data_IF_564353193979
#
_entry.id   IF_564353193979
#
_cell.length_a   1.000
_cell.length_b   1.000
_cell.length_c   1.000
_cell.angle_alpha   90.00
_cell.angle_beta   90.00
_cell.angle_gamma   90.00
#
_symmetry.space_group_name_H-M   'P 1'
#
loop_
_entity.id
_entity.type
_entity.pdbx_description
1 polymer ?
#
# COMPACT_ATOMS: atom_id res chain seq x y z
N UNK A 1 -3.08 -2.34 33.82
CA UNK A 1 -2.16 -1.46 35.22
C UNK A 1 -3.49 0.27 34.20
N UNK A 2 -3.60 1.09 34.88
CA UNK A 2 -4.78 1.94 34.23
C UNK A 2 -3.85 2.80 34.36
N UNK A 3 -3.95 3.77 32.78
CA UNK A 3 -3.28 4.86 31.98
C UNK A 3 -4.68 5.41 31.41
N UNK A 4 -4.99 6.75 31.92
CA UNK A 4 -6.23 7.10 31.13
C UNK A 4 -6.74 7.65 31.83
N UNK A 5 -6.67 8.27 33.35
CA UNK A 5 -8.03 9.00 34.26
C UNK A 5 -7.50 10.45 34.25
N UNK A 6 -6.39 11.26 33.66
CA UNK A 6 -5.61 12.05 33.89
C UNK A 6 -5.56 13.47 32.66
N UNK A 7 -5.50 12.78 31.42
CA UNK A 7 -5.85 13.88 30.22
C UNK A 7 -7.50 14.23 29.75
N UNK A 8 -7.80 15.35 29.80
CA UNK A 8 -9.04 15.79 29.24
C UNK A 8 -9.47 15.58 28.20
N UNK A 9 -10.55 14.64 28.19
CA UNK A 9 -11.07 14.11 26.81
C UNK A 9 -12.18 15.64 26.57
N UNK A 10 -11.75 16.06 25.09
CA UNK A 10 -12.89 17.05 24.43
C UNK A 10 -13.79 16.84 23.81
N UNK A 11 -13.94 15.78 23.04
CA UNK A 11 -14.63 15.59 22.22
C UNK A 11 -14.90 14.08 22.02
N UNK A 12 -15.54 12.98 21.73
CA UNK A 12 -16.06 11.96 21.56
C UNK A 12 -16.82 11.67 20.01
N UNK A 13 -16.31 10.03 19.53
CA UNK A 13 -16.91 9.42 18.90
C UNK A 13 -17.92 8.20 19.20
N UNK A 14 -19.20 7.87 18.87
CA UNK A 14 -20.14 6.88 19.24
C UNK A 14 -20.10 6.17 18.25
N UNK A 15 -19.53 5.18 18.32
CA UNK A 15 -19.93 4.01 16.95
C UNK A 15 -21.40 2.96 17.63
N UNK A 16 -21.96 3.20 17.14
CA UNK A 16 -23.39 1.48 17.31
C UNK A 16 -22.87 0.71 16.22
N UNK A 17 -22.45 -0.79 16.87
CA UNK A 17 -22.54 -1.73 16.15
C UNK A 17 -23.60 -2.75 16.61
N UNK A 18 -24.46 -3.37 15.50
CA UNK A 18 -26.01 -4.28 15.56
C UNK A 18 -25.52 -5.54 15.17
N UNK A 19 -25.38 -6.51 15.59
CA UNK A 19 -25.20 -7.96 15.41
C UNK A 19 -26.57 -8.38 14.22
N UNK A 20 -26.71 -8.91 13.13
CA UNK A 20 -26.84 -9.64 11.90
C UNK A 20 -27.99 -10.51 12.34
N UNK A 21 -29.16 -10.81 11.40
CA UNK A 21 -29.69 -11.75 11.38
C UNK A 21 -29.99 -12.53 13.22
N UNK A 22 -30.12 -11.77 14.31
CA UNK A 22 -30.80 -12.13 15.53
C UNK A 22 -29.70 -12.72 16.42
N UNK A 23 -28.32 -12.66 15.78
CA UNK A 23 -27.25 -13.06 16.61
C UNK A 23 -27.05 -12.44 17.90
N UNK A 24 -26.99 -12.99 19.01
CA UNK A 24 -26.00 -12.35 20.11
C UNK A 24 -24.47 -11.83 20.47
N UNK A 25 -24.24 -11.05 20.79
CA UNK A 25 -23.05 -10.66 20.55
C UNK A 25 -21.92 -11.38 21.14
N UNK A 26 -22.51 -11.91 22.55
CA UNK A 26 -21.80 -12.85 23.10
C UNK A 26 -21.40 -14.18 21.86
N UNK A 27 -22.39 -14.53 21.18
CA UNK A 27 -21.94 -15.28 20.36
C UNK A 27 -20.57 -15.28 19.13
N UNK A 28 -20.48 -14.19 19.45
CA UNK A 28 -19.79 -13.47 17.94
C UNK A 28 -18.34 -13.41 18.63
N UNK A 29 -17.55 -14.08 17.83
CA UNK A 29 -15.87 -14.06 17.94
C UNK A 29 -15.27 -13.17 16.92
N UNK A 30 -15.01 -11.89 16.93
CA UNK A 30 -14.57 -11.08 15.25
C UNK A 30 -12.95 -10.98 16.17
N UNK A 31 -12.27 -11.10 15.16
CA UNK A 31 -10.66 -10.51 15.36
C UNK A 31 -10.42 -9.37 15.20
N UNK A 32 -9.83 -8.54 14.90
CA UNK A 32 -9.55 -6.78 14.50
C UNK A 32 -10.47 -6.65 13.56
N UNK A 33 -11.34 -5.65 13.90
CA UNK A 33 -12.41 -5.17 13.08
C UNK A 33 -12.02 -4.04 12.05
N UNK A 34 -11.51 -4.22 10.74
CA UNK A 34 -11.65 -2.83 9.92
C UNK A 34 -12.94 -2.43 9.81
N UNK A 35 -12.10 -0.61 9.78
CA UNK A 35 -13.29 0.26 9.26
C UNK A 35 -12.18 1.27 8.54
N UNK A 36 -13.45 1.08 7.34
CA UNK A 36 -13.28 2.36 6.13
C UNK A 36 -13.56 3.58 6.91
N UNK A 37 -12.92 4.58 6.81
CA UNK A 37 -13.26 6.09 6.46
C UNK A 37 -13.31 6.71 5.60
N UNK A 38 -14.52 6.52 5.27
CA UNK A 38 -15.43 7.03 3.76
C UNK A 38 -15.78 8.39 3.94
N UNK A 39 -16.03 9.32 2.91
CA UNK A 39 -16.81 10.71 3.07
C UNK A 39 -15.62 11.26 1.85
N UNK A 40 -16.19 12.68 1.83
CA UNK A 40 -15.61 13.80 0.61
C UNK A 40 -15.11 14.64 1.47
N UNK A 41 -14.19 15.56 0.77
CA UNK A 41 -13.27 16.61 1.17
C UNK A 41 -12.25 15.52 2.50
N UNK A 42 -12.94 17.11 3.48
CA UNK A 42 -12.01 16.74 4.91
C UNK A 42 -11.74 15.77 5.58
N UNK A 43 -13.42 15.03 5.84
CA UNK A 43 -13.91 14.28 6.83
C UNK A 43 -12.94 13.22 6.98
N UNK A 44 -12.66 12.23 6.01
CA UNK A 44 -11.91 10.67 6.27
C UNK A 44 -9.96 11.26 6.68
N UNK A 45 -9.86 12.46 6.15
CA UNK A 45 -8.57 12.58 7.04
C UNK A 45 -8.60 13.12 8.73
N UNK A 46 -9.07 13.88 8.68
CA UNK A 46 -9.62 14.52 10.06
C UNK A 46 -9.97 13.52 11.11
N UNK A 47 -10.77 12.47 10.26
CA UNK A 47 -11.17 10.99 11.13
C UNK A 47 -10.21 10.18 11.25
N UNK A 48 -9.69 10.37 10.47
CA UNK A 48 -8.15 9.07 10.60
C UNK A 48 -6.97 9.85 11.39
N UNK A 49 -6.44 11.26 11.26
CA UNK A 49 -6.26 11.88 12.45
C UNK A 49 -6.54 11.93 13.96
N UNK A 50 -7.56 11.69 14.15
CA UNK A 50 -8.53 11.66 15.40
C UNK A 50 -8.60 10.56 15.95
N UNK A 51 -8.80 9.26 15.73
CA UNK A 51 -8.73 7.65 15.50
C UNK A 51 -6.96 7.83 15.92
N UNK A 52 -6.15 8.04 14.73
CA UNK A 52 -4.82 7.54 14.96
C UNK A 52 -3.70 8.40 15.94
N UNK A 53 -4.14 9.39 16.14
CA UNK A 53 -3.42 10.52 16.68
C UNK A 53 -3.98 11.17 17.97
N UNK A 54 -5.37 11.39 18.12
CA UNK A 54 -5.79 11.61 19.35
C UNK A 54 -6.46 11.37 20.35
N UNK A 55 -6.76 9.98 19.99
CA UNK A 55 -7.82 8.79 21.05
C UNK A 55 -6.55 8.87 22.09
N UNK A 56 -7.51 8.90 23.30
CA UNK A 56 -7.11 8.44 24.61
C UNK A 56 -7.80 7.43 25.12
N UNK A 57 -8.69 7.25 24.97
CA UNK A 57 -9.59 6.22 25.20
C UNK A 57 -10.58 5.79 24.46
N UNK A 58 -11.01 4.40 24.50
CA UNK A 58 -12.09 3.41 23.75
C UNK A 58 -12.53 2.68 25.36
N UNK A 59 -13.97 2.96 25.05
CA UNK A 59 -14.76 2.10 25.99
C UNK A 59 -16.10 1.37 25.19
N UNK A 60 -16.06 0.02 25.14
CA UNK A 60 -17.37 -0.89 24.71
C UNK A 60 -18.23 -0.69 25.77
N UNK A 61 -19.67 -0.58 25.67
CA UNK A 61 -21.10 -0.45 26.73
C UNK A 61 -22.24 -1.07 25.70
N UNK A 62 -22.81 -2.13 26.15
CA UNK A 62 -24.11 -2.72 25.27
C UNK A 62 -24.74 -1.28 25.36
N UNK A 63 -26.01 -1.60 24.24
CA UNK A 63 -26.56 0.01 23.96
C UNK A 63 -27.77 -0.06 25.15
N UNK A 64 -28.57 -0.85 25.39
CA UNK A 64 -29.28 -0.65 26.63
C UNK A 64 -28.96 -0.78 27.54
N UNK A 65 -27.46 -0.82 28.27
CA UNK A 65 -27.31 -1.08 29.64
C UNK A 65 -26.93 0.15 30.41
N UNK A 66 -27.85 0.82 31.20
CA UNK A 66 -27.73 2.00 32.24
C UNK A 66 -27.25 1.36 33.37
N UNK A 67 -25.80 1.55 33.61
CA UNK A 67 -25.62 0.98 34.68
C UNK A 67 -24.36 -0.43 34.56
N UNK A 68 -24.23 -1.02 32.98
CA UNK A 68 -23.12 -1.89 33.28
C UNK A 68 -21.96 -0.99 32.86
N UNK A 69 -20.97 -1.86 33.46
CA UNK A 69 -19.19 -0.88 33.49
C UNK A 69 -18.79 -1.41 31.82
N UNK A 70 -18.45 -0.01 31.89
CA UNK A 70 -17.47 0.12 30.78
C UNK A 70 -16.40 -0.65 30.32
N UNK A 71 -16.17 -0.94 29.55
CA UNK A 71 -15.23 -2.22 29.14
C UNK A 71 -14.19 -1.82 28.13
N UNK A 72 -12.91 -1.33 29.04
CA UNK A 72 -11.54 -0.31 28.26
C UNK A 72 -11.25 -1.62 26.65
N UNK A 73 -11.29 -0.89 25.60
CA UNK A 73 -10.64 -1.56 24.75
C UNK A 73 -9.45 -0.70 24.19
N UNK A 74 -8.08 -1.87 23.66
CA UNK A 74 -7.06 -0.81 23.32
C UNK A 74 -7.91 0.36 22.04
N UNK A 75 -6.42 0.91 22.10
CA UNK A 75 -6.67 2.46 21.20
C UNK A 75 -7.10 1.87 19.63
N UNK A 76 -7.43 2.52 18.52
CA UNK A 76 -7.57 2.18 17.40
C UNK A 76 -6.29 2.28 16.94
N UNK A 77 -6.17 1.10 16.01
CA UNK A 77 -4.51 1.15 15.23
C UNK A 77 -4.86 1.17 13.85
N UNK A 78 -3.71 2.33 13.33
CA UNK A 78 -3.96 2.43 11.83
C UNK A 78 -3.80 0.91 10.89
N UNK A 79 -4.76 0.65 10.12
CA UNK A 79 -4.70 -0.62 9.72
C UNK A 79 -4.10 -0.26 7.88
N UNK A 80 -4.06 -1.40 7.28
CA UNK A 80 -3.76 -1.37 5.49
C UNK A 80 -2.02 -1.18 5.29
N UNK A 81 -1.45 -1.52 6.45
CA UNK A 81 -0.18 -1.56 6.24
C UNK A 81 0.59 -2.30 6.24
N UNK A 82 0.07 -3.47 6.86
CA UNK A 82 0.93 -4.54 7.02
C UNK A 82 0.87 -5.68 5.57
N UNK A 83 1.42 -6.64 5.59
CA UNK A 83 2.03 -7.38 4.03
C UNK A 83 1.06 -7.79 3.58
N UNK A 84 0.36 -8.39 4.66
CA UNK A 84 -1.21 -9.40 4.15
C UNK A 84 -2.18 -8.09 3.37
N UNK A 85 -1.82 -6.43 3.36
CA UNK A 85 -2.98 -5.84 3.12
C UNK A 85 -1.84 -5.42 1.73
N UNK A 86 -0.80 -5.74 1.32
CA UNK A 86 0.06 -5.40 -0.03
C UNK A 86 -1.55 -5.37 -1.59
N UNK A 87 -1.42 -4.42 -1.76
CA UNK A 87 -2.22 -4.46 -3.30
C UNK A 87 -0.71 -4.81 -4.33
N UNK A 88 0.17 -4.00 -4.43
CA UNK A 88 1.27 -4.46 -5.64
C UNK A 88 2.25 -5.64 -5.02
N UNK A 89 1.94 -6.75 -5.95
CA UNK A 89 2.60 -8.38 -5.22
C UNK A 89 4.00 -8.00 -5.45
N UNK A 90 4.86 -8.32 -4.29
CA UNK A 90 5.95 -7.91 -3.84
C UNK A 90 6.75 -9.54 -4.44
N UNK A 91 7.83 -9.10 -5.28
CA UNK A 91 9.44 -10.15 -5.98
C UNK A 91 10.35 -10.62 -5.03
N UNK A 92 10.38 -9.92 -3.36
CA UNK A 92 11.48 -10.25 -3.09
C UNK A 92 12.67 -9.28 -3.30
N UNK A 93 12.80 -8.65 -4.14
CA UNK A 93 13.38 -7.65 -5.03
C UNK A 93 13.43 -6.69 -4.56
N UNK A 94 12.72 -6.22 -3.86
CA UNK A 94 12.37 -4.60 -3.04
C UNK A 94 12.03 -4.31 -1.45
N UNK A 95 12.02 -3.60 -0.65
CA UNK A 95 11.56 -3.32 0.40
C UNK A 95 10.51 -2.94 0.90
N UNK A 96 9.28 -3.29 1.76
CA UNK A 96 7.52 -2.81 1.46
C UNK A 96 7.62 -1.60 1.67
N UNK A 97 8.98 -0.64 2.32
CA UNK A 97 8.59 0.79 2.58
C UNK A 97 8.75 1.39 0.78
N UNK A 98 8.89 1.28 -0.31
CA UNK A 98 9.06 1.30 -1.80
C UNK A 98 7.61 1.25 -2.41
N UNK A 99 7.55 -0.26 -1.37
CA UNK A 99 5.38 -0.53 -2.16
C UNK A 99 4.77 0.78 -1.28
N UNK A 100 4.99 1.09 0.22
CA UNK A 100 3.90 2.04 0.66
C UNK A 100 4.12 3.30 0.15
N UNK A 101 5.29 3.69 -0.03
CA UNK A 101 4.98 5.19 -1.10
C UNK A 101 4.70 4.63 -2.35
N UNK A 102 4.85 4.07 -3.41
CA UNK A 102 4.18 3.74 -4.37
C UNK A 102 2.31 3.82 -4.28
N UNK A 103 2.34 3.06 -3.13
CA UNK A 103 0.88 2.62 -2.93
C UNK A 103 -0.05 3.88 -2.55
N UNK A 104 0.71 4.36 -1.80
CA UNK A 104 0.40 5.87 -1.00
C UNK A 104 -0.20 6.70 -2.30
N UNK A 105 1.21 7.37 -3.18
CA UNK A 105 0.78 8.32 -4.26
C UNK A 105 0.53 7.79 -5.45
N UNK A 106 0.24 6.40 -5.32
CA UNK A 106 -1.36 5.85 -6.16
C UNK A 106 -2.47 6.27 -5.94
N UNK A 107 -3.04 5.71 -4.76
CA UNK A 107 -4.25 5.77 -4.32
C UNK A 107 -4.33 5.82 -2.33
N UNK A 108 -3.98 7.36 -2.03
CA UNK A 108 -3.73 7.30 -0.27
C UNK A 108 -4.86 6.86 0.25
N UNK A 109 -6.16 6.74 -0.65
CA UNK A 109 -6.97 6.65 0.16
C UNK A 109 -7.55 4.99 0.84
N UNK A 110 -6.90 3.82 0.18
CA UNK A 110 -6.18 2.83 0.67
C UNK A 110 -5.83 2.57 1.60
N UNK A 111 -4.86 3.78 2.52
CA UNK A 111 -4.32 3.53 3.69
C UNK A 111 -5.60 4.10 4.95
N UNK A 112 -6.93 4.84 4.56
CA UNK A 112 -7.76 5.70 5.37
C UNK A 112 -8.37 4.12 6.53
N UNK A 113 -7.83 3.39 6.90
CA UNK A 113 -8.39 2.39 7.33
C UNK A 113 -7.87 2.49 9.10
N UNK A 114 -8.89 2.44 9.85
CA UNK A 114 -8.43 1.86 11.45
C UNK A 114 -9.37 0.12 11.51
N UNK A 115 -8.55 0.10 12.76
CA UNK A 115 -8.85 -1.51 13.12
C UNK A 115 -9.19 -1.33 14.54
N UNK A 116 -10.11 -1.74 15.44
CA UNK A 116 -10.70 -2.44 16.30
C UNK A 116 -10.35 -3.30 17.21
N UNK A 117 -9.71 -3.41 18.07
CA UNK A 117 -9.14 -4.80 18.63
C UNK A 117 -9.92 -5.49 19.73
N UNK A 118 -9.63 -6.48 20.19
CA UNK A 118 -10.21 -6.78 21.51
C UNK A 118 -11.67 -6.83 21.45
N UNK A 119 -12.66 -7.46 20.76
CA UNK A 119 -13.90 -6.71 20.58
C UNK A 119 -14.08 -8.15 20.91
N UNK A 120 -14.02 -9.67 20.25
CA UNK A 120 -14.28 -10.61 20.96
C UNK A 120 -14.35 -10.99 22.29
N UNK A 121 -13.49 -10.48 23.50
CA UNK A 121 -13.15 -10.57 24.60
C UNK A 121 -14.08 -9.49 25.33
N UNK A 122 -15.00 -8.64 25.24
CA UNK A 122 -15.75 -7.78 25.07
C UNK A 122 -17.45 -8.12 25.01
N UNK A 123 -17.51 -8.94 23.64
CA UNK A 123 -18.56 -9.58 23.43
C UNK A 123 -18.99 -10.29 24.16
N UNK A 124 -18.15 -11.56 24.46
CA UNK A 124 -18.62 -12.48 25.45
C UNK A 124 -19.22 -11.72 26.83
N UNK A 125 -19.16 -10.76 26.99
CA UNK A 125 -19.20 -10.42 28.34
C UNK A 125 -20.71 -9.52 27.97
N UNK A 126 -21.20 -9.48 27.13
CA UNK A 126 -22.61 -8.76 26.56
C UNK A 126 -23.50 -9.29 27.01
N UNK A 127 -23.34 -10.67 27.32
CA UNK A 127 -24.57 -11.46 27.47
C UNK A 127 -25.63 -11.60 26.49
N UNK A 128 -26.76 -11.05 26.54
CA UNK A 128 -27.78 -11.38 25.41
C UNK A 128 -28.30 -10.22 24.84
N UNK A 129 -27.52 -9.09 25.08
CA UNK A 129 -27.05 -7.71 23.74
C UNK A 129 -26.93 -8.07 22.13
N UNK A 130 -27.38 -7.27 21.29
CA UNK A 130 -27.82 -7.31 20.56
C UNK A 130 -26.82 -6.34 19.73
N UNK A 131 -26.80 -5.23 20.69
CA UNK A 131 -26.33 -4.22 19.85
C UNK A 131 -25.33 -3.44 20.90
N UNK A 132 -24.17 -3.10 20.80
CA UNK A 132 -23.36 -1.78 21.64
C UNK A 132 -22.97 -0.68 21.31
N UNK A 133 -22.58 0.15 21.69
CA UNK A 133 -22.54 1.00 21.72
C UNK A 133 -19.93 1.04 22.11
N UNK A 134 -19.62 1.64 20.70
CA UNK A 134 -18.02 2.02 21.13
C UNK A 134 -17.84 3.47 21.39
N UNK A 135 -17.42 3.53 22.03
CA UNK A 135 -17.13 5.56 22.60
C UNK A 135 -15.49 5.41 22.68
N UNK A 136 -15.53 6.58 21.50
CA UNK A 136 -13.78 6.76 21.54
C UNK A 136 -13.78 8.02 21.80
N UNK A 137 -12.83 8.11 22.78
CA UNK A 137 -13.03 9.73 23.26
C UNK A 137 -11.01 10.16 23.02
N UNK A 138 -11.45 11.81 22.70
CA UNK A 138 -10.45 12.35 21.68
C UNK A 138 -9.98 13.11 22.76
N UNK A 139 -8.42 13.63 22.85
CA UNK A 139 -7.42 14.53 23.64
C UNK A 139 -8.26 16.56 22.97
N UNK A 140 -8.27 15.85 21.88
CA UNK A 140 -8.37 17.60 20.72
C UNK A 140 -9.77 17.21 20.33
N UNK A 141 -10.84 18.75 20.20
CA UNK A 141 -11.85 18.79 19.55
C UNK A 141 -11.54 19.32 17.96
N UNK A 142 -12.09 18.47 16.96
CA UNK A 142 -12.72 19.14 15.75
C UNK A 142 -13.39 19.41 15.13
N UNK A 143 -13.50 20.49 14.55
CA UNK A 143 -14.23 21.40 14.16
C UNK A 143 -15.31 21.05 13.13
N UNK A 144 -14.54 20.76 12.21
CA UNK A 144 -14.69 20.09 10.71
C UNK A 144 -15.99 18.77 11.04
N UNK A 145 -15.26 18.39 12.03
CA UNK A 145 -16.69 16.74 12.15
C UNK A 145 -18.39 17.52 12.95
N UNK A 146 -17.98 18.25 13.71
CA UNK A 146 -18.80 18.10 14.46
C UNK A 146 -20.18 18.21 13.76
N UNK A 147 -21.18 17.82 13.45
CA UNK A 147 -22.36 17.26 12.35
C UNK A 147 -22.13 17.20 11.43
N UNK A 148 -20.96 16.86 10.44
CA UNK A 148 -20.49 16.41 9.13
C UNK A 148 -20.35 14.61 9.80
N UNK A 149 -20.24 14.18 10.65
CA UNK A 149 -20.07 12.74 10.59
C UNK A 149 -21.46 11.77 10.41
N UNK A 150 -21.53 10.92 10.05
CA UNK A 150 -22.54 10.46 9.48
C UNK A 150 -22.54 8.61 9.42
N UNK A 151 -22.98 7.36 10.05
CA UNK A 151 -23.10 5.92 9.56
C UNK A 151 -22.21 5.70 8.14
N UNK A 152 -22.06 6.68 7.27
CA UNK A 152 -21.80 6.47 5.64
C UNK A 152 -20.23 6.16 5.71
N UNK A 153 -19.87 7.43 6.90
CA UNK A 153 -18.28 7.72 6.74
C UNK A 153 -17.35 6.56 7.67
N UNK A 154 -18.28 5.38 8.11
CA UNK A 154 -17.52 4.15 8.66
C UNK A 154 -18.15 3.18 7.44
N UNK A 155 -17.46 2.81 7.04
CA UNK A 155 -17.83 1.25 6.22
C UNK A 155 -17.21 0.51 6.69
N UNK A 156 -17.65 -0.68 6.83
CA UNK A 156 -17.85 -2.18 6.91
C UNK A 156 -17.79 -3.06 5.91
N UNK A 157 -16.35 -4.35 5.62
CA UNK A 157 -16.83 -4.65 4.37
C UNK A 157 -16.45 -4.16 3.24
N UNK A 158 -15.37 -3.65 3.54
CA UNK A 158 -14.65 -2.30 2.17
C UNK A 158 -13.47 -2.92 2.69
N UNK A 159 -12.75 -3.40 1.09
CA UNK A 159 -11.53 -4.21 0.76
C UNK A 159 -10.77 -2.97 -0.50
N UNK A 160 -9.73 -2.41 -0.39
CA UNK A 160 -9.21 -1.84 -1.53
C UNK A 160 -8.60 -3.22 -2.80
N UNK A 161 -8.83 -2.60 -3.67
CA UNK A 161 -8.76 -3.56 -4.67
C UNK A 161 -7.71 -3.38 -6.01
N UNK A 162 -6.58 -3.97 -6.81
CA UNK A 162 -6.36 -3.27 -7.83
C UNK A 162 -6.41 -4.10 -9.01
N UNK A 163 -6.67 -3.62 -10.02
CA UNK A 163 -6.63 -3.91 -11.43
C UNK A 163 -5.64 -4.70 -12.06
N UNK A 164 -5.24 -5.70 -11.39
CA UNK A 164 -4.36 -7.13 -12.00
C UNK A 164 -4.48 -8.54 -11.18
N UNK A 165 -4.07 -9.02 -12.43
CA UNK A 165 -4.63 -10.41 -12.31
C UNK A 165 -3.79 -11.23 -13.36
N UNK A 166 -3.87 -12.86 -13.42
CA UNK A 166 -2.95 -13.45 -14.09
C UNK A 166 -4.12 -14.08 -15.20
N UNK A 167 -3.36 -14.02 -16.33
CA UNK A 167 -3.48 -14.54 -18.08
C UNK A 167 -2.63 -15.14 -18.44
N UNK A 168 -3.22 -16.33 -18.93
CA UNK A 168 -2.47 -16.69 -20.13
C UNK A 168 -2.59 -16.08 -21.45
N UNK A 169 -1.08 -15.38 -21.85
CA UNK A 169 -0.84 -14.77 -23.05
C UNK A 169 -1.23 -16.01 -24.42
N UNK A 170 -1.17 -14.90 -25.48
CA UNK A 170 -1.33 -15.41 -26.81
C UNK A 170 0.17 -16.39 -26.90
N UNK A 171 0.34 -17.23 -27.58
CA UNK A 171 1.26 -17.83 -28.06
C UNK A 171 1.88 -17.01 -28.89
N UNK A 172 3.68 -16.96 -28.69
CA UNK A 172 4.56 -16.18 -28.89
C UNK A 172 5.17 -17.14 -30.12
N UNK A 173 4.85 -16.75 -30.97
CA UNK A 173 5.84 -17.67 -32.16
C UNK A 173 7.39 -17.28 -32.13
N UNK A 174 8.49 -18.18 -32.50
CA UNK A 174 9.99 -18.02 -32.20
C UNK A 174 10.23 -18.46 -33.39
N UNK A 175 11.18 -17.67 -34.16
CA UNK A 175 11.85 -17.37 -35.15
C UNK A 175 13.31 -17.27 -35.70
N UNK A 176 14.11 -17.90 -35.99
CA UNK A 176 15.33 -17.69 -35.97
C UNK A 176 15.83 -16.26 -36.51
N UNK A 177 15.33 -15.04 -37.45
CA UNK A 177 15.52 -13.76 -37.22
C UNK A 177 15.31 -13.28 -36.71
N UNK A 178 14.05 -13.10 -35.68
CA UNK A 178 13.44 -12.02 -34.92
C UNK A 178 14.78 -12.17 -33.55
N UNK A 179 15.60 -11.00 -33.04
CA UNK A 179 16.21 -11.56 -31.34
C UNK A 179 15.24 -11.09 -30.29
N UNK A 180 14.03 -10.43 -31.09
CA UNK A 180 13.00 -9.98 -29.52
C UNK A 180 11.77 -9.79 -30.27
N UNK A 181 10.53 -10.56 -28.95
CA UNK A 181 9.46 -10.66 -29.87
C UNK A 181 8.16 -10.29 -28.72
N UNK A 182 7.23 -9.37 -29.18
CA UNK A 182 5.98 -8.64 -28.30
C UNK A 182 5.34 -9.28 -27.85
N UNK A 183 5.01 -9.57 -26.84
CA UNK A 183 4.24 -10.40 -25.90
C UNK A 183 2.70 -9.40 -25.70
N UNK A 184 2.08 -10.10 -26.21
CA UNK A 184 0.46 -9.65 -26.57
C UNK A 184 -0.01 -10.70 -25.54
N UNK A 185 -1.39 -10.06 -25.07
CA UNK A 185 -1.85 -10.88 -23.63
C UNK A 185 -3.03 -11.12 -24.45
N UNK A 186 -3.58 -10.93 -25.17
CA UNK A 186 -4.72 -11.29 -26.04
C UNK A 186 -4.81 -10.13 -27.53
N UNK A 187 -4.47 -11.38 -28.91
CA UNK A 187 -4.32 -10.60 -30.00
C UNK A 187 -5.74 -10.31 -30.56
N UNK A 188 -6.89 -10.17 -30.12
CA UNK A 188 -8.22 -9.60 -30.62
C UNK A 188 -8.70 -8.73 -29.59
N UNK A 189 -8.06 -7.60 -28.76
CA UNK A 189 -8.23 -7.26 -28.06
C UNK A 189 -6.64 -7.01 -27.09
N UNK A 190 -5.39 -6.27 -28.42
CA UNK A 190 -4.38 -5.81 -28.33
C UNK A 190 -4.37 -4.47 -27.43
N UNK A 191 -5.64 -3.65 -27.27
CA UNK A 191 -5.59 -2.25 -26.53
C UNK A 191 -6.05 -2.01 -25.20
N UNK A 192 -7.00 -3.56 -25.07
CA UNK A 192 -7.39 -4.01 -23.48
C UNK A 192 -6.64 -4.00 -22.26
N UNK A 193 -5.30 -4.65 -23.06
CA UNK A 193 -4.86 -5.43 -21.89
C UNK A 193 -3.06 -4.53 -21.78
N UNK A 194 -2.31 -4.69 -21.07
CA UNK A 194 -1.27 -4.58 -20.78
C UNK A 194 -0.40 -5.11 -19.85
N UNK A 195 0.23 -5.93 -20.28
CA UNK A 195 1.41 -6.80 -19.50
C UNK A 195 1.79 -6.33 -18.72
N UNK A 196 2.17 -6.46 -17.15
CA UNK A 196 2.91 -6.49 -16.23
C UNK A 196 3.90 -6.60 -15.81
N UNK A 197 4.00 -8.10 -15.65
CA UNK A 197 4.98 -8.90 -14.96
C UNK A 197 5.00 -10.58 -15.68
N UNK A 198 5.42 -10.60 -16.58
CA UNK A 198 5.92 -12.48 -16.75
C UNK A 198 5.93 -13.06 -15.15
N UNK A 199 5.14 -14.50 -15.30
CA UNK A 199 5.25 -15.04 -14.20
C UNK A 199 5.90 -16.43 -14.41
N UNK A 200 5.15 -17.27 -15.52
CA UNK A 200 5.96 -18.28 -15.85
C UNK A 200 5.91 -18.17 -17.48
N UNK A 201 7.38 -18.75 -18.05
CA UNK A 201 7.56 -19.00 -19.52
C UNK A 201 7.81 -20.17 -19.71
N UNK A 202 7.52 -20.70 -20.67
CA UNK A 202 7.70 -22.04 -21.24
C UNK A 202 7.58 -22.30 -22.73
N UNK A 203 9.14 -22.99 -23.18
CA UNK A 203 9.60 -23.05 -24.52
C UNK A 203 8.62 -24.30 -24.84
N UNK A 204 8.21 -24.80 -26.23
CA UNK A 204 7.78 -25.66 -26.81
C UNK A 204 8.85 -25.85 -27.81
N UNK A 205 9.54 -27.24 -27.89
CA UNK A 205 10.26 -27.79 -28.84
C UNK A 205 9.26 -28.44 -30.03
N UNK A 206 10.30 -28.33 -31.18
CA UNK A 206 9.33 -28.86 -32.65
C UNK A 206 9.58 -30.52 -32.19
N UNK A 207 9.96 -31.02 -31.52
CA UNK A 207 10.69 -32.43 -31.15
C UNK A 207 8.93 -32.89 -30.09
N UNK A 208 8.44 -32.04 -29.78
CA UNK A 208 7.13 -31.89 -28.85
C UNK A 208 7.71 -31.73 -27.50
N UNK A 209 9.02 -31.63 -27.07
CA UNK A 209 9.19 -31.13 -25.51
C UNK A 209 8.62 -29.66 -24.86
N UNK A 210 8.57 -29.45 -23.48
CA UNK A 210 8.40 -28.45 -23.25
C UNK A 210 9.62 -28.38 -22.42
N UNK A 211 10.16 -27.10 -22.23
CA UNK A 211 11.41 -26.96 -21.29
C UNK A 211 10.68 -25.61 -20.86
N UNK A 212 10.98 -25.42 -19.27
CA UNK A 212 10.82 -23.84 -18.39
C UNK A 212 12.19 -23.18 -18.97
N UNK A 213 11.27 -21.60 -19.02
CA UNK A 213 12.51 -20.51 -19.71
C UNK A 213 12.62 -19.81 -18.58
N UNK A 214 14.19 -19.53 -17.85
CA UNK A 214 14.47 -18.69 -16.18
C UNK A 214 14.68 -17.19 -16.60
N UNK A 215 14.23 -16.64 -15.89
CA UNK A 215 14.69 -15.39 -15.97
C UNK A 215 15.79 -14.99 -16.27
N UNK A 216 16.44 -13.91 -16.67
CA UNK A 216 18.49 -13.47 -16.76
C UNK A 216 18.65 -13.58 -15.57
N UNK A 217 17.94 -13.08 -15.00
CA UNK A 217 18.32 -12.02 -13.31
C UNK A 217 18.24 -12.39 -12.43
N UNK A 218 17.15 -13.80 -12.30
CA UNK A 218 16.73 -14.86 -11.18
C UNK A 218 18.71 -15.55 -10.13
N UNK A 219 18.75 -15.27 -9.10
CA UNK A 219 19.53 -16.14 -8.80
C UNK A 219 19.64 -17.53 -8.48
N UNK A 220 18.01 -18.12 -8.42
CA UNK A 220 17.28 -19.52 -8.48
C UNK A 220 18.00 -19.94 -9.72
N UNK A 221 18.12 -19.86 -11.03
CA UNK A 221 18.58 -20.15 -12.40
C UNK A 221 20.01 -20.48 -12.02
N UNK A 222 20.61 -20.29 -10.99
CA UNK A 222 21.95 -21.34 -10.05
C UNK A 222 21.61 -22.80 -9.70
N UNK A 223 20.33 -22.94 -9.82
CA UNK A 223 19.77 -24.76 -9.34
C UNK A 223 20.36 -25.28 -10.91
N UNK A 224 19.76 -24.89 -11.90
CA UNK A 224 19.67 -25.21 -13.00
C UNK A 224 20.97 -25.68 -13.53
N UNK A 225 21.14 -26.45 -14.28
CA UNK A 225 22.38 -26.98 -14.76
C UNK A 225 22.83 -25.90 -15.99
N UNK A 226 23.34 -24.85 -15.98
CA UNK A 226 23.64 -23.54 -16.71
C UNK A 226 23.64 -24.30 -18.10
N UNK A 227 24.75 -25.10 -18.53
CA UNK A 227 25.10 -25.99 -19.85
C UNK A 227 23.57 -26.28 -20.47
N UNK A 228 22.29 -26.26 -19.86
CA UNK A 228 21.14 -26.89 -20.52
C UNK A 228 19.73 -25.88 -20.74
N UNK A 229 20.07 -24.36 -19.68
CA UNK A 229 19.11 -23.90 -19.09
C UNK A 229 19.09 -23.04 -20.38
N UNK A 230 17.69 -22.90 -20.71
CA UNK A 230 17.23 -21.25 -21.16
C UNK A 230 16.83 -20.00 -20.48
N UNK A 231 17.25 -19.14 -20.61
CA UNK A 231 16.66 -17.71 -20.08
C UNK A 231 16.28 -17.00 -20.71
N UNK A 232 15.33 -16.11 -20.21
CA UNK A 232 14.80 -14.85 -21.10
C UNK A 232 15.09 -13.44 -20.60
N UNK A 233 14.78 -12.30 -21.14
CA UNK A 233 15.27 -10.93 -20.59
C UNK A 233 13.76 -10.16 -21.06
N UNK A 234 13.13 -9.17 -20.33
CA UNK A 234 12.44 -8.30 -20.83
C UNK A 234 12.94 -7.05 -21.31
N UNK A 235 12.26 -6.42 -22.12
CA UNK A 235 12.19 -5.21 -22.42
C UNK A 235 11.38 -4.38 -22.24
N UNK A 236 11.21 -3.24 -22.06
CA UNK A 236 9.78 -2.32 -21.99
C UNK A 236 10.04 -1.04 -22.49
N UNK A 237 9.16 -0.93 -23.48
CA UNK A 237 8.89 0.13 -24.57
C UNK A 237 7.47 1.05 -24.35
N UNK A 238 7.91 2.14 -24.59
CA UNK A 238 7.04 3.72 -24.30
C UNK A 238 6.03 2.65 -25.92
N UNK A 239 4.86 2.76 -26.08
CA UNK A 239 3.82 2.22 -27.49
C UNK A 239 4.48 3.40 -28.22
N UNK A 240 4.20 3.41 -29.19
CA UNK A 240 4.46 3.83 -30.57
C UNK A 240 2.78 4.10 -31.31
N UNK A 241 1.79 4.66 -30.77
CA UNK A 241 0.80 4.93 -31.46
C UNK A 241 1.07 6.23 -32.69
N UNK A 242 0.43 5.69 -33.66
CA UNK A 242 0.59 6.24 -35.33
C UNK A 242 0.00 7.53 -34.43
N UNK A 243 0.23 8.45 -35.36
CA UNK A 243 -0.71 10.20 -35.45
C UNK A 243 -1.70 9.97 -35.78
N UNK A 244 -2.51 8.96 -36.81
CA UNK A 244 -3.88 9.06 -36.85
C UNK A 244 -4.53 8.54 -35.63
N UNK A 245 -4.07 7.43 -34.74
CA UNK A 245 -5.03 6.55 -33.25
C UNK A 245 -4.30 7.96 -32.55
N UNK A 246 -3.84 8.38 -32.37
CA UNK A 246 -3.83 9.49 -31.52
C UNK A 246 -4.56 10.55 -31.34
N UNK A 247 -4.60 10.81 -32.53
CA UNK A 247 -6.57 12.07 -32.96
C UNK A 247 -7.69 11.33 -32.18
N UNK A 248 -7.56 9.88 -33.02
CA UNK A 248 -8.88 9.00 -32.99
C UNK A 248 -9.25 8.54 -31.70
N UNK A 249 -7.89 8.59 -31.18
CA UNK A 249 -8.26 7.90 -29.42
C UNK A 249 -8.38 9.03 -28.71
N UNK A 250 -9.54 9.67 -28.53
CA UNK A 250 -9.90 10.33 -27.51
C UNK A 250 -10.20 9.44 -26.26
N UNK A 251 -9.53 8.14 -25.96
CA UNK A 251 -10.15 7.29 -25.08
C UNK A 251 -9.63 7.35 -23.77
N UNK A 252 -7.92 7.74 -23.50
CA UNK A 252 -6.96 8.26 -22.66
C UNK A 252 -5.92 8.84 -23.00
N UNK A 253 -5.57 10.14 -22.10
CA UNK A 253 -3.97 10.16 -22.32
C UNK A 253 -2.59 9.16 -22.36
N UNK A 254 -3.58 8.44 -21.45
CA UNK A 254 -2.24 6.81 -21.26
C UNK A 254 -1.86 5.89 -22.50
N UNK A 255 -0.52 6.22 -22.97
CA UNK A 255 -0.05 5.13 -24.40
C UNK A 255 0.26 4.01 -24.20
N UNK A 256 0.26 3.83 -22.47
CA UNK A 256 0.66 1.76 -22.27
C UNK A 256 1.86 2.07 -22.57
N UNK A 257 2.14 1.15 -22.37
CA UNK A 257 3.62 0.09 -22.34
C UNK A 257 3.72 -0.87 -23.40
N UNK A 258 4.23 -1.57 -24.26
CA UNK A 258 5.04 -2.72 -24.67
C UNK A 258 5.95 -3.73 -23.89
N UNK A 259 5.47 -4.72 -23.29
CA UNK A 259 6.64 -6.03 -23.44
C UNK A 259 7.29 -6.84 -24.37
N UNK A 260 8.25 -6.68 -24.92
CA UNK A 260 9.14 -7.47 -25.77
C UNK A 260 9.83 -8.63 -24.91
N UNK A 261 10.13 -9.86 -25.16
CA UNK A 261 10.61 -11.22 -24.75
C UNK A 261 11.63 -11.55 -25.50
N UNK A 262 13.33 -11.52 -25.06
CA UNK A 262 13.88 -12.32 -25.71
C UNK A 262 14.46 -13.67 -24.92
N UNK A 263 14.79 -14.59 -25.59
CA UNK A 263 15.37 -16.11 -25.17
C UNK A 263 16.34 -16.26 -25.39
N UNK A 264 17.17 -16.90 -24.78
CA UNK A 264 18.69 -17.19 -25.08
C UNK A 264 19.16 -18.12 -24.37
N UNK A 265 20.21 -19.00 -24.78
CA UNK A 265 20.52 -20.26 -24.42
C UNK A 265 22.29 -20.09 -24.28
N UNK A 266 22.60 -19.44 -23.54
CA UNK A 266 24.19 -19.20 -23.40
C UNK A 266 25.31 -19.84 -24.06
N UNK A 267 24.95 -21.46 -22.90
CA UNK A 267 25.56 -22.53 -23.07
C UNK A 267 25.67 -23.10 -24.56
N UNK A 268 24.84 -23.05 -25.48
CA UNK A 268 24.22 -23.89 -26.77
C UNK A 268 23.43 -22.86 -27.48
N UNK A 269 23.73 -22.10 -28.05
CA UNK A 269 22.99 -20.94 -28.56
C UNK A 269 21.37 -22.05 -29.73
N UNK A 270 22.23 -23.13 -30.42
CA UNK A 270 21.39 -23.78 -31.38
C UNK A 270 20.17 -24.29 -30.69
N UNK A 271 20.60 -24.51 -29.07
CA UNK A 271 19.01 -25.06 -28.39
C UNK A 271 17.92 -23.96 -28.83
N UNK A 272 18.03 -22.41 -29.08
CA UNK A 272 16.74 -21.95 -29.39
C UNK A 272 16.27 -21.84 -30.60
N UNK A 273 16.93 -22.63 -31.71
CA UNK A 273 16.51 -23.18 -32.90
C UNK A 273 15.36 -24.05 -33.20
N UNK A 274 15.49 -24.82 -31.92
CA UNK A 274 14.84 -26.17 -31.69
C UNK A 274 13.66 -25.46 -30.83
N UNK A 275 12.99 -24.41 -30.71
CA UNK A 275 11.88 -23.83 -29.98
C UNK A 275 11.36 -23.25 -31.40
N UNK A 276 9.97 -23.58 -31.45
CA UNK A 276 8.63 -22.56 -32.25
C UNK A 276 7.93 -21.75 -31.79
N UNK A 277 7.87 -22.11 -30.57
CA UNK A 277 6.55 -21.22 -29.62
C UNK A 277 6.89 -21.23 -28.12
N UNK A 278 6.88 -20.07 -27.51
CA UNK A 278 6.58 -20.03 -25.86
C UNK A 278 4.91 -19.60 -25.36
N UNK A 279 4.77 -20.38 -24.42
CA UNK A 279 3.89 -20.04 -23.69
C UNK A 279 3.81 -19.69 -22.41
N UNK A 280 3.23 -18.15 -21.94
CA UNK A 280 3.42 -17.08 -21.32
C UNK A 280 2.57 -17.16 -20.31
N UNK A 281 2.62 -17.04 -19.40
CA UNK A 281 1.68 -16.81 -17.93
C UNK A 281 1.98 -15.47 -17.40
N UNK A 282 1.28 -14.80 -17.42
CA UNK A 282 1.51 -13.72 -17.06
C UNK A 282 0.55 -12.62 -15.95
N UNK A 283 0.66 -11.33 -15.08
CA UNK A 283 0.46 -10.75 -14.91
C UNK A 283 -0.19 -9.69 -15.78
N UNK A 284 -1.60 -9.36 -15.84
CA UNK A 284 -1.76 -8.13 -16.85
C UNK A 284 -2.58 -7.38 -15.89
N UNK A 285 -3.29 -6.40 -16.54
CA UNK A 285 -4.13 -5.25 -16.33
C UNK A 285 -5.12 -4.69 -17.12
N UNK A 286 -6.01 -4.50 -17.12
CA UNK A 286 -7.12 -3.20 -18.54
C UNK A 286 -6.52 -2.26 -18.73
N UNK A 287 -5.79 -1.71 -18.43
CA UNK A 287 -5.00 -0.37 -18.98
C UNK A 287 -6.03 0.36 -18.61
N UNK A 288 -6.19 0.85 -19.73
CA UNK A 288 -7.22 2.50 -19.32
C UNK A 288 -8.73 1.85 -19.49
N UNK A 289 -8.98 1.15 -19.76
CA UNK A 289 -10.36 0.66 -19.38
C UNK A 289 -10.80 1.17 -18.03
N UNK A 290 -10.25 1.07 -17.11
CA UNK A 290 -10.97 1.14 -15.71
C UNK A 290 -11.46 3.26 -15.75
N UNK A 291 -10.95 3.68 -16.30
CA UNK A 291 -11.04 5.39 -16.90
C UNK A 291 -12.77 5.57 -17.05
N UNK A 292 -12.98 4.35 -17.75
CA UNK A 292 -14.35 4.38 -18.67
C UNK A 292 -15.84 3.46 -17.72
N UNK A 293 -15.01 2.79 -16.28
CA UNK A 293 -15.92 2.57 -15.24
C UNK A 293 -16.55 4.18 -14.82
N UNK A 294 -17.69 4.53 -14.69
CA UNK A 294 -18.57 5.37 -13.94
C UNK A 294 -18.79 5.10 -12.80
N UNK A 295 -18.80 5.64 -11.79
CA UNK A 295 -19.84 5.07 -10.18
C UNK A 295 -21.31 4.74 -11.22
N UNK A 296 -21.14 3.27 -11.24
CA UNK A 296 -22.57 2.80 -11.34
C UNK A 296 -23.51 2.98 -10.50
N UNK A 297 -24.48 3.19 -10.23
CA UNK A 297 -25.64 2.96 -9.03
C UNK A 297 -26.28 1.52 -9.29
N UNK A 298 -25.62 0.86 -8.61
CA UNK A 298 -26.15 -0.73 -8.59
C UNK A 298 -24.59 -2.08 -8.53
N UNK A 299 -24.85 -3.02 -8.43
CA UNK A 299 -24.03 -4.20 -7.74
C UNK A 299 -22.83 -4.21 -9.24
N UNK A 300 -21.84 -3.41 -9.29
CA UNK A 300 -21.04 -3.32 -10.59
C UNK A 300 -20.29 -4.49 -11.15
N UNK A 301 -20.22 -5.48 -9.16
CA UNK A 301 -19.51 -6.77 -9.66
C UNK A 301 -20.60 -8.19 -9.24
N UNK A 302 -20.29 -9.41 -9.81
CA UNK A 302 -21.16 -10.37 -9.03
C UNK A 302 -19.90 -11.52 -8.69
N UNK A 303 -20.02 -12.04 -7.84
CA UNK A 303 -19.41 -13.64 -7.33
C UNK A 303 -20.10 -14.29 -7.18
N UNK A 304 -19.09 -15.58 -7.59
CA UNK A 304 -19.94 -16.90 -7.66
C UNK A 304 -19.38 -17.08 -6.31
N UNK A 305 -20.54 -17.73 -5.49
CA UNK A 305 -20.36 -18.74 -4.31
C UNK A 305 -20.37 -17.91 -2.75
N UNK A 306 -19.99 -16.89 -2.85
CA UNK A 306 -20.50 -15.55 -1.87
C UNK A 306 -21.61 -15.50 -1.78
N UNK A 307 -22.49 -15.75 -0.28
CA UNK A 307 -23.78 -14.73 0.21
C UNK A 307 -23.48 -13.40 0.10
N UNK A 308 -23.40 -12.45 -0.43
CA UNK A 308 -23.44 -10.88 -0.76
C UNK A 308 -24.85 -10.21 -1.00
N UNK A 309 -25.26 -9.78 -0.22
CA UNK A 309 -26.40 -8.54 -1.17
C UNK A 309 -25.61 -7.66 -2.38
N UNK A 310 -25.14 -7.79 -2.23
CA UNK A 310 -24.05 -7.11 -3.54
C UNK A 310 -22.85 -6.60 -3.47
N UNK A 311 -21.93 -5.91 -4.38
CA UNK A 311 -20.88 -5.29 -4.65
C UNK A 311 -20.45 -4.28 -5.27
N UNK A 312 -20.28 -3.24 -4.89
CA UNK A 312 -20.41 -1.64 -4.82
C UNK A 312 -19.00 -0.64 -4.95
N UNK A 313 -18.94 -0.49 -5.68
CA UNK A 313 -17.46 0.48 -5.74
C UNK A 313 -17.77 2.38 -5.20
N UNK A 314 -16.84 1.87 -4.36
CA UNK A 314 -17.20 3.39 -3.07
C UNK A 314 -16.61 4.40 -3.62
N UNK A 315 -15.39 4.36 -4.20
CA UNK A 315 -14.61 4.98 -4.98
C UNK A 315 -14.71 4.88 -6.68
N UNK A 316 -14.52 5.76 -7.91
CA UNK A 316 -13.47 5.35 -8.73
C UNK A 316 -12.46 4.88 -8.77
N UNK A 317 -12.33 3.81 -9.68
CA UNK A 317 -10.80 3.55 -10.23
C UNK A 317 -9.86 4.42 -10.61
N UNK A 318 -8.51 4.33 -9.91
CA UNK A 318 -7.42 5.30 -10.31
C UNK A 318 -7.01 5.15 -12.01
N UNK A 319 -6.25 6.65 -12.54
CA UNK A 319 -6.08 6.11 -14.04
C UNK A 319 -4.82 5.42 -13.44
N UNK A 320 -4.89 4.99 -14.79
CA UNK A 320 -3.59 4.30 -15.03
C UNK A 320 -2.47 4.88 -15.53
N UNK A 321 -0.87 4.35 -14.72
CA UNK A 321 0.07 4.88 -14.26
C UNK A 321 1.26 4.38 -15.05
N UNK A 322 1.88 5.11 -16.23
CA UNK A 322 2.91 4.62 -16.54
C UNK A 322 4.39 4.35 -15.64
N UNK A 323 5.20 3.03 -15.66
CA UNK A 323 5.61 2.36 -14.91
C UNK A 323 6.97 3.52 -14.74
N UNK A 324 7.63 3.72 -13.41
CA UNK A 324 9.06 4.50 -13.29
C UNK A 324 9.88 3.47 -13.81
N UNK A 325 11.09 4.60 -14.54
CA UNK A 325 12.18 4.37 -14.58
C UNK A 325 12.01 4.27 -16.36
N UNK A 326 11.03 4.48 -16.91
CA UNK A 326 11.44 4.40 -18.67
C UNK A 326 12.62 5.57 -18.99
N UNK A 327 13.56 5.32 -20.00
CA UNK A 327 13.75 5.89 -20.77
C UNK A 327 15.44 6.62 -19.71
N UNK A 328 15.31 7.73 -19.59
CA UNK A 328 16.48 8.72 -19.00
C UNK A 328 15.48 8.96 -17.26
N UNK A 329 14.76 8.12 -16.99
CA UNK A 329 13.92 7.96 -15.49
C UNK A 329 14.84 6.81 -15.10
N UNK A 330 15.18 5.84 -15.94
CA UNK A 330 16.02 4.62 -15.36
C UNK A 330 16.99 5.42 -14.30
N UNK A 331 18.00 6.05 -14.32
CA UNK A 331 19.11 6.43 -13.75
C UNK A 331 18.68 7.04 -12.51
N UNK A 332 17.53 7.88 -12.27
CA UNK A 332 16.75 8.61 -11.04
C UNK A 332 16.18 7.01 -10.25
N UNK A 333 15.73 5.81 -10.66
CA UNK A 333 15.22 4.85 -9.82
C UNK A 333 17.01 3.97 -9.45
N UNK A 334 17.80 4.09 -10.24
CA UNK A 334 18.95 3.55 -9.77
C UNK A 334 19.72 4.10 -9.11
N UNK A 335 19.76 5.28 -8.69
CA UNK A 335 20.32 6.41 -7.72
C UNK A 335 19.34 6.31 -6.38
N UNK A 336 18.04 5.72 -6.28
CA UNK A 336 16.90 5.18 -5.44
C UNK A 336 17.63 4.40 -4.77
N UNK A 337 17.96 3.31 -5.09
CA UNK A 337 18.35 1.58 -4.73
C UNK A 337 19.60 1.82 -3.75
N UNK A 338 20.48 3.23 -4.54
CA UNK A 338 21.57 3.02 -3.23
C UNK A 338 21.06 3.74 -2.28
N UNK A 339 20.36 3.60 -1.14
CA UNK A 339 19.93 4.02 0.15
C UNK A 339 20.96 4.01 1.19
N UNK A 340 21.81 4.86 1.56
CA UNK A 340 22.51 5.36 2.98
C UNK A 340 20.86 5.78 3.75
N UNK A 341 21.16 4.88 4.88
CA UNK A 341 19.87 5.41 5.86
C UNK A 341 20.59 6.50 6.59
N UNK A 342 21.98 6.90 6.46
CA UNK A 342 22.50 8.36 6.99
C UNK A 342 22.21 9.10 6.05
N UNK A 343 21.98 9.58 4.89
CA UNK A 343 21.69 10.26 4.13
C UNK A 343 20.17 11.07 4.27
N UNK A 344 18.99 11.08 5.07
CA UNK A 344 17.68 11.24 4.36
C UNK A 344 17.40 12.52 5.63
N UNK A 345 18.65 12.08 7.28
CA UNK A 345 18.29 12.51 8.53
C UNK A 345 19.93 13.30 8.55
N UNK A 346 20.06 14.92 8.85
CA UNK A 346 20.87 15.46 9.29
C UNK A 346 21.64 14.93 10.70
N UNK A 347 22.62 14.25 11.08
CA UNK A 347 23.12 14.43 12.61
C UNK A 347 23.49 15.81 12.94
N UNK A 348 22.83 16.02 14.49
CA UNK A 348 23.37 17.43 15.00
C UNK A 348 22.47 18.52 14.51
N UNK A 349 22.78 19.98 14.71
CA UNK A 349 21.86 21.22 14.65
C UNK A 349 21.97 21.95 13.01
N UNK A 350 22.56 21.92 12.59
CA UNK A 350 23.48 22.83 11.73
C UNK A 350 23.16 22.45 10.12
N UNK A 351 22.61 21.12 9.38
CA UNK A 351 21.75 21.46 8.25
C UNK A 351 20.75 20.51 8.36
N UNK A 352 19.17 20.76 8.65
CA UNK A 352 18.52 19.74 8.74
C UNK A 352 17.71 19.74 7.27
N UNK A 353 17.91 19.86 6.33
CA UNK A 353 17.78 19.97 5.17
C UNK A 353 17.20 18.72 4.81
N UNK A 354 15.66 18.52 4.06
CA UNK A 354 14.60 17.57 4.34
C UNK A 354 15.19 17.17 2.36
N UNK A 355 16.16 17.93 1.94
CA UNK A 355 16.60 18.01 0.15
C UNK A 355 16.07 16.46 0.24
N UNK A 356 17.25 15.73 0.39
CA UNK A 356 17.38 14.52 0.33
C UNK A 356 16.20 13.54 0.31
N UNK A 357 15.56 13.81 1.44
CA UNK A 357 13.94 13.10 1.38
C UNK A 357 13.08 13.48 0.59
N UNK A 358 13.34 14.70 -0.06
CA UNK A 358 12.17 15.33 -1.44
C UNK A 358 12.47 14.74 -2.74
N UNK A 359 13.89 14.78 -3.02
CA UNK A 359 14.54 14.04 -3.76
C UNK A 359 13.76 12.68 -4.57
N UNK A 360 13.88 12.20 -2.99
CA UNK A 360 13.33 10.62 -2.85
C UNK A 360 12.16 10.37 -3.65
N UNK A 361 11.34 11.32 -2.60
CA UNK A 361 9.97 11.24 -2.83
C UNK A 361 9.04 11.65 -3.96
N UNK A 362 10.23 12.72 -4.58
CA UNK A 362 9.61 13.28 -5.72
C UNK A 362 9.79 12.01 -7.24
N UNK A 363 10.29 10.72 -6.90
CA UNK A 363 10.36 9.78 -7.50
C UNK A 363 9.00 9.49 -7.80
N UNK A 364 8.37 9.48 -6.75
CA UNK A 364 6.49 8.62 -6.73
C UNK A 364 5.30 9.44 -6.70
N UNK A 365 5.79 11.39 -6.78
CA UNK A 365 4.96 12.37 -6.74
C UNK A 365 5.41 12.74 -8.55
N UNK A 366 4.23 12.40 -9.16
CA UNK A 366 4.34 12.71 -10.55
C UNK A 366 4.32 14.04 -11.03
N UNK A 367 5.23 14.47 -11.79
CA UNK A 367 5.03 16.49 -12.33
C UNK A 367 3.78 16.97 -12.78
N UNK A 368 2.50 15.35 -13.16
CA UNK A 368 1.39 16.13 -12.93
C UNK A 368 0.34 16.55 -12.22
N UNK A 369 1.10 15.59 -11.03
CA UNK A 369 -0.52 15.77 -9.43
C UNK A 369 0.43 16.95 -8.62
N UNK A 370 -0.10 18.35 -8.92
CA UNK A 370 0.09 19.18 -8.14
C UNK A 370 -0.09 18.76 -6.37
N UNK A 371 -0.95 17.97 -6.19
CA UNK A 371 -1.30 17.56 -4.72
C UNK A 371 -0.46 17.01 -4.00
N UNK A 372 0.10 15.67 -4.77
CA UNK A 372 1.53 15.26 -4.37
C UNK A 372 2.76 15.98 -4.62
N UNK A 373 2.79 16.92 -5.24
CA UNK A 373 4.25 17.76 -5.76
C UNK A 373 3.89 19.04 -3.60
N UNK A 374 2.79 19.38 -3.55
CA UNK A 374 2.37 20.04 -2.42
C UNK A 374 3.04 19.31 -1.72
N UNK A 375 2.42 17.98 -1.35
CA UNK A 375 3.21 17.26 -0.41
C UNK A 375 4.54 17.00 -0.15
N UNK A 376 5.50 16.83 -0.78
CA UNK A 376 6.53 16.38 -1.40
C UNK A 376 7.18 17.61 -0.70
N UNK A 377 7.23 19.18 -0.90
CA UNK A 377 7.25 20.18 -0.61
C UNK A 377 6.91 20.50 0.60
N UNK A 378 6.16 20.06 1.13
CA UNK A 378 5.40 20.31 2.58
C UNK A 378 6.66 19.49 3.89
N UNK A 379 7.36 18.86 3.30
CA UNK A 379 8.50 18.40 4.11
C UNK A 379 9.65 19.45 4.15
N UNK A 380 9.60 20.18 5.46
CA UNK A 380 10.56 20.90 5.91
C UNK A 380 12.06 20.46 6.33
N UNK A 381 11.67 19.00 7.40
CA UNK A 381 13.08 18.89 8.29
C UNK A 381 13.20 17.63 8.44
N UNK A 382 14.35 17.02 8.66
CA UNK A 382 14.09 15.75 8.88
C UNK A 382 15.46 15.37 10.16
N UNK A 383 15.39 15.12 11.05
CA UNK A 383 16.22 14.70 11.76
C UNK A 383 16.72 13.95 12.39
N UNK A 384 17.72 12.85 12.60
CA UNK A 384 17.93 11.62 13.55
C UNK A 384 18.17 12.11 14.93
N UNK A 385 17.82 11.40 16.42
CA UNK A 385 18.36 11.75 17.85
C UNK A 385 18.34 10.23 18.09
N UNK A 386 19.58 9.87 18.31
CA UNK A 386 19.78 8.40 19.44
C UNK A 386 19.09 8.45 20.42
N UNK A 387 18.21 7.24 20.72
CA UNK A 387 17.41 7.02 21.51
C UNK A 387 17.74 5.22 22.05
N UNK A 388 17.65 5.58 23.31
CA UNK A 388 17.41 4.11 24.05
C UNK A 388 16.02 3.74 24.99
N UNK A 389 15.52 2.67 24.27
CA UNK A 389 14.17 2.04 25.06
C UNK A 389 14.73 0.73 25.52
N UNK A 390 13.82 0.60 26.76
CA UNK A 390 13.86 -1.36 26.86
C UNK A 390 13.18 -2.21 26.04
N UNK A 391 13.70 -3.17 25.86
CA UNK A 391 13.74 -3.90 24.81
C UNK A 391 12.17 -4.71 25.22
N UNK A 392 11.09 -4.52 24.45
CA UNK A 392 10.07 -5.31 24.90
C UNK A 392 9.94 -7.06 25.11
N UNK A 393 9.55 -7.45 26.12
CA UNK A 393 9.83 -8.85 26.52
C UNK A 393 9.83 -8.93 27.70
N UNK A 394 9.55 -10.64 28.15
CA UNK A 394 9.52 -11.29 29.61
C UNK A 394 10.70 -11.42 30.41
N UNK A 395 11.93 -10.84 29.57
CA UNK A 395 13.01 -11.50 30.12
C UNK A 395 13.72 -10.37 30.52
N UNK A 396 15.55 -10.68 30.84
CA UNK A 396 15.88 -9.62 31.59
C UNK A 396 16.10 -8.40 31.15
N UNK A 397 15.59 -7.39 31.76
CA UNK A 397 15.83 -6.18 31.55
C UNK A 397 17.02 -5.52 30.38
N UNK A 398 17.29 -5.70 29.02
CA UNK A 398 17.79 -5.56 27.99
C UNK A 398 17.66 -4.15 27.00
N UNK A 399 18.57 -3.57 26.88
CA UNK A 399 18.12 -1.78 26.35
C UNK A 399 18.90 -2.21 24.99
N UNK A 400 17.55 -1.59 24.10
CA UNK A 400 18.00 -1.69 22.63
C UNK A 400 18.24 0.26 21.97
N UNK A 401 19.45 0.44 21.77
CA UNK A 401 19.72 1.31 21.11
C UNK A 401 18.80 1.44 19.31
N UNK A 402 18.13 2.63 19.46
CA UNK A 402 17.32 3.27 18.13
C UNK A 402 17.80 4.34 17.97
N UNK A 403 16.93 5.20 16.79
CA UNK A 403 16.77 6.11 16.28
C UNK A 403 15.50 6.96 16.29
N UNK A 404 15.59 8.02 17.21
CA UNK A 404 14.15 9.05 16.76
C UNK A 404 14.27 9.67 15.50
N UNK A 405 13.34 9.87 14.67
CA UNK A 405 13.08 10.76 13.42
C UNK A 405 11.85 11.76 13.68
N UNK A 406 12.62 13.05 14.01
CA UNK A 406 11.74 13.58 13.70
C UNK A 406 11.48 15.02 12.45
N UNK A 407 10.24 14.74 12.08
CA UNK A 407 9.67 14.96 10.59
C UNK A 407 8.68 16.27 10.87
N UNK A 408 9.53 17.12 10.42
CA UNK A 408 8.82 18.29 10.63
C UNK A 408 7.86 18.76 8.82
N UNK A 409 6.55 18.78 8.91
CA UNK A 409 5.70 19.22 8.08
C UNK A 409 4.81 20.03 8.05
N UNK A 410 4.93 21.08 7.31
CA UNK A 410 4.00 22.22 6.81
C UNK A 410 2.78 22.14 6.77
N UNK A 411 1.55 22.55 7.56
CA UNK A 411 0.45 21.87 7.10
C UNK A 411 -0.36 22.25 6.02
N UNK A 412 0.25 23.82 5.78
CA UNK A 412 -0.53 24.02 4.09
C UNK A 412 -0.39 23.10 3.14
N UNK A 413 0.31 22.11 3.16
CA UNK A 413 1.05 21.07 2.05
C UNK A 413 -0.25 20.37 2.20
N UNK A 414 -1.02 20.18 3.21
CA UNK A 414 -1.87 19.15 3.60
C UNK A 414 -3.05 19.51 3.59
N UNK A 415 -3.96 18.46 2.87
CA UNK A 415 -5.54 18.85 2.78
C UNK A 415 -6.56 18.18 4.25
N UNK A 416 -6.51 18.88 4.87
CA UNK A 416 -7.35 18.44 6.40
C UNK A 416 -6.85 17.05 6.87
N UNK A 417 -6.11 17.07 7.70
CA UNK A 417 -5.72 15.47 8.52
C UNK A 417 -5.11 14.93 7.69
N UNK A 418 -4.91 14.46 6.77
CA UNK A 418 -4.12 14.14 5.78
C UNK A 418 -2.75 13.76 6.14
N UNK A 419 -2.27 14.76 6.43
CA UNK A 419 -0.68 14.98 7.16
C UNK A 419 -0.13 13.83 8.00
N UNK A 420 -1.31 13.50 8.87
CA UNK A 420 -1.10 12.18 9.76
C UNK A 420 -1.09 10.88 8.83
N UNK A 421 -1.60 10.69 8.18
CA UNK A 421 -1.40 9.25 7.25
C UNK A 421 -0.59 9.71 6.23
N UNK A 422 0.05 10.77 5.73
CA UNK A 422 1.24 10.64 5.01
C UNK A 422 2.30 10.39 6.19
N UNK A 423 2.78 10.74 7.19
CA UNK A 423 3.44 10.69 8.47
C UNK A 423 3.33 9.68 8.65
N UNK A 424 2.05 8.90 8.90
CA UNK A 424 2.66 6.96 9.06
C UNK A 424 2.57 6.21 7.81
N UNK A 425 2.90 6.94 6.53
CA UNK A 425 3.36 5.80 5.55
C UNK A 425 4.78 6.41 5.50
N UNK A 426 5.56 7.70 5.68
CA UNK A 426 7.13 7.98 5.90
C UNK A 426 7.34 7.12 6.88
N UNK A 427 6.87 6.96 8.43
CA UNK A 427 7.08 6.37 9.73
C UNK A 427 7.40 5.08 9.02
N UNK A 428 6.71 4.60 8.32
CA UNK A 428 7.13 2.74 8.29
C UNK A 428 7.99 2.80 6.78
N UNK A 429 8.24 3.94 6.20
CA UNK A 429 8.98 3.67 4.62
C UNK A 429 10.58 4.02 5.68
N UNK A 430 10.48 4.84 6.58
CA UNK A 430 12.08 5.25 7.36
C UNK A 430 12.28 4.04 8.18
N UNK A 431 11.34 2.92 9.00
CA UNK A 431 11.36 1.86 9.30
C UNK A 431 12.09 0.83 8.79
N UNK A 432 11.94 0.54 7.66
CA UNK A 432 12.44 -0.63 6.65
C UNK A 432 14.12 -0.60 6.74
N UNK A 433 14.61 0.97 6.59
CA UNK A 433 16.15 1.51 6.84
C UNK A 433 17.05 0.61 8.37
N UNK A 434 16.08 0.59 8.90
CA UNK A 434 16.49 -0.07 10.69
C UNK A 434 17.04 -1.23 10.58
N UNK A 435 18.50 -1.78 10.64
CA UNK A 435 18.71 -2.64 11.28
C UNK A 435 17.77 -3.30 12.50
N UNK A 436 18.27 -5.29 12.56
CA UNK A 436 17.92 -5.98 12.96
C UNK A 436 17.71 -5.74 14.59
N UNK A 437 18.85 -5.48 15.36
CA UNK A 437 19.31 -4.90 16.68
C UNK A 437 18.71 -3.59 16.82
N UNK A 438 18.20 -2.74 15.99
CA UNK A 438 17.72 -1.10 16.07
C UNK A 438 16.54 -1.18 16.11
N UNK A 439 15.92 -0.15 16.60
CA UNK A 439 14.64 0.51 16.24
C UNK A 439 14.57 2.00 15.84
N UNK A 440 12.85 2.71 15.20
CA UNK A 440 12.42 3.67 14.83
C UNK A 440 11.64 4.00 15.41
N UNK A 441 11.63 5.12 15.88
CA UNK A 441 10.44 5.73 16.49
C UNK A 441 10.31 7.37 15.55
N UNK A 442 9.23 7.54 14.68
CA UNK A 442 9.19 8.65 14.03
C UNK A 442 8.13 9.72 14.83
N UNK A 443 8.55 10.77 14.88
CA UNK A 443 7.51 11.98 16.04
C UNK A 443 7.44 12.89 14.48
N UNK A 444 6.45 12.98 14.43
CA UNK A 444 5.64 14.44 13.35
C UNK A 444 5.46 15.98 14.45
N UNK A 445 6.04 16.59 13.70
CA UNK A 445 6.08 18.31 14.50
C UNK A 445 5.39 18.71 13.18
N UNK A 446 4.72 19.99 13.44
CA UNK A 446 3.82 20.99 12.24
C UNK A 446 4.26 22.20 12.76
N UNK A 447 5.02 22.72 11.74
CA UNK A 447 4.93 24.00 11.26
C UNK A 447 3.65 25.00 11.80
N UNK A 448 3.33 25.29 12.59
CA UNK A 448 2.42 26.21 13.34
C UNK A 448 0.77 26.16 14.42
N UNK A 449 1.37 24.85 15.26
CA UNK A 449 0.85 24.12 16.18
C UNK A 449 1.60 23.19 17.11
N UNK A 450 1.31 23.38 18.67
CA UNK A 450 1.92 22.74 19.27
C UNK A 450 1.30 21.09 19.38
N UNK A 451 1.75 20.10 19.49
CA UNK A 451 1.80 19.40 19.45
C UNK A 451 2.27 18.39 18.55
N UNK A 452 2.94 16.92 18.93
CA UNK A 452 3.76 15.87 18.30
C UNK A 452 3.03 14.98 18.34
N UNK A 453 2.69 14.18 16.84
CA UNK A 453 2.29 12.81 16.72
C UNK A 453 3.38 11.81 16.77
N UNK A 454 3.16 10.88 17.89
CA UNK A 454 4.60 9.92 17.79
C UNK A 454 3.70 8.55 16.89
N UNK A 455 4.64 7.95 16.77
CA UNK A 455 4.49 6.42 15.98
C UNK A 455 5.41 5.50 17.29
N UNK A 456 4.28 4.43 17.41
CA UNK A 456 5.13 3.31 18.31
C UNK A 456 6.80 3.19 17.90
N UNK A 457 7.81 2.57 18.70
CA UNK A 457 8.88 2.20 17.93
C UNK A 457 8.49 0.93 17.73
N UNK A 458 9.21 0.88 16.24
CA UNK A 458 9.27 -0.25 15.22
C UNK A 458 11.10 -0.99 15.33
N UNK A 459 10.63 -1.63 15.35
CA UNK A 459 12.07 -3.21 15.25
C UNK A 459 12.30 -3.21 13.96
N UNK A 460 13.64 -2.88 13.55
CA UNK A 460 14.29 -3.25 12.14
C UNK A 460 14.21 -4.66 11.72
N UNK A 461 13.85 -4.35 9.91
CA UNK A 461 13.90 -6.20 9.56
C UNK A 461 14.69 -6.17 8.89
N UNK A 462 15.93 -5.62 8.78
CA UNK A 462 17.13 -5.40 7.92
C UNK A 462 17.85 -6.51 8.54
N UNK A 463 18.11 -8.15 8.02
CA UNK A 463 19.00 -8.62 8.59
C UNK A 463 20.64 -8.24 8.36
N UNK A 464 21.42 -7.69 9.59
CA UNK A 464 22.84 -7.93 9.63
C UNK A 464 23.76 -8.66 8.46
N UNK A 465 23.53 -7.77 7.51
CA UNK A 465 24.05 -8.38 6.05
C UNK A 465 25.95 -8.81 6.81
#
# INVERSE_FOLDING_TARGET
GGRGAGEGAEAGLRIRLTATGGAKLSELAPGPLPLYLDGSQAIPGELYRQLVADAVSVVLRPADSVGTPSADLPLPRAHGFEEECALIPSDGRTHRGYRLLSEYFACPERFLFIALDGLARRFAACGEATECDVVILFRRRAAALVGSVTAANLRLYATPAVNLFEKQLDRVAVTAFDHERLTIADRTRPLDFEVNRLLDVRAHRRDGGTLPVVPMHDFAGLSYDWSDALFYATRLTPRRLPARERRANGRSDYVGTETWISVSAPARASRTEDIHELSIRALVTNRDLPERMGRGRGTAFSIDGVAVSGITMLRPPTPPRAPLGLNDGAWRVIAHLTPNQFGFAGRGTDECDAGALRHHLALYARPEDAVARRQVEAVKTVRAEPVSRRAPGAGPSAFVRGQRLHLGLDEAGFDNGRMVLFGAVIDRFLAEFASINSFTETALETTGREGVTQWPARLGRRPTI
#
